data_IF_759712800017
#
_entry.id   IF_759712800017
#
_cell.length_a   1.000
_cell.length_b   1.000
_cell.length_c   1.000
_cell.angle_alpha   90.00
_cell.angle_beta   90.00
_cell.angle_gamma   90.00
#
_symmetry.space_group_name_H-M   'P 1'
#
loop_
_entity.id
_entity.type
_entity.pdbx_description
1 polymer ?
#
# COMPACT_ATOMS: atom_id res chain seq x y z
N UNK A 1 -0.47 11.52 18.79
CA UNK A 1 -0.11 10.40 17.89
C UNK A 1 -1.40 10.84 16.77
N UNK A 2 -0.93 11.42 15.54
CA UNK A 2 -2.21 11.11 14.23
C UNK A 2 -2.88 9.77 14.69
N UNK A 3 -4.12 9.89 14.20
CA UNK A 3 -5.00 8.90 13.86
C UNK A 3 -5.31 8.98 12.36
N UNK A 4 -5.96 7.55 12.35
CA UNK A 4 -6.70 7.42 11.00
C UNK A 4 -7.42 8.68 10.58
N UNK A 5 -7.61 9.14 9.23
CA UNK A 5 -8.83 9.95 9.01
C UNK A 5 -10.10 9.12 9.24
N UNK A 6 -10.71 9.55 9.34
CA UNK A 6 -11.99 9.03 9.30
C UNK A 6 -12.41 9.67 7.47
N UNK A 7 -13.25 9.12 7.37
CA UNK A 7 -13.67 9.01 5.90
C UNK A 7 -15.03 8.50 5.54
N UNK A 8 -16.20 9.77 4.82
CA UNK A 8 -17.47 9.59 4.11
C UNK A 8 -17.08 9.42 2.96
N UNK A 9 -17.94 9.14 1.90
CA UNK A 9 -17.80 8.61 0.98
C UNK A 9 -18.85 7.97 0.10
N UNK A 10 -19.00 8.22 -1.18
CA UNK A 10 -19.75 7.75 -2.31
C UNK A 10 -19.34 7.02 -3.25
N UNK A 11 -19.25 5.67 -3.23
CA UNK A 11 -18.60 5.02 -4.23
C UNK A 11 -19.92 4.16 -5.46
N UNK A 12 -19.67 5.02 -6.84
CA UNK A 12 -20.68 4.29 -7.87
C UNK A 12 -19.78 3.27 -8.24
N UNK A 13 -20.32 1.97 -9.05
CA UNK A 13 -19.52 0.88 -9.69
C UNK A 13 -20.59 0.55 -10.29
N UNK A 14 -19.98 0.74 -11.32
CA UNK A 14 -20.92 -0.16 -13.09
C UNK A 14 -19.75 -1.13 -13.65
N UNK A 15 -21.07 -2.16 -14.56
CA UNK A 15 -20.19 -3.05 -15.05
C UNK A 15 -21.00 -3.88 -15.98
N UNK A 16 -20.64 -4.34 -17.27
CA UNK A 16 -21.46 -4.85 -18.16
C UNK A 16 -22.20 -6.30 -17.87
N UNK A 17 -22.89 -6.72 -18.92
CA UNK A 17 -23.48 -8.27 -18.37
C UNK A 17 -22.77 -9.22 -18.14
N UNK A 18 -21.81 -8.96 -18.30
CA UNK A 18 -20.37 -10.23 -18.22
C UNK A 18 -19.75 -9.67 -17.03
N UNK A 19 -19.75 -8.66 -16.04
CA UNK A 19 -19.21 -8.26 -15.02
C UNK A 19 -17.82 -7.14 -15.42
N UNK A 20 -17.91 -7.15 -16.59
CA UNK A 20 -16.46 -6.39 -16.77
C UNK A 20 -16.77 -4.40 -16.39
N UNK A 21 -15.91 -4.10 -15.84
CA UNK A 21 -16.37 -3.17 -15.19
C UNK A 21 -16.04 -2.35 -16.19
N UNK A 22 -17.39 -1.00 -16.31
CA UNK A 22 -17.54 0.17 -17.43
C UNK A 22 -17.11 1.63 -16.73
N UNK A 23 -17.29 1.56 -15.20
CA UNK A 23 -16.59 2.50 -14.76
C UNK A 23 -16.88 3.15 -12.80
N UNK A 24 -16.16 3.38 -12.16
CA UNK A 24 -16.07 4.27 -11.09
C UNK A 24 -16.23 5.24 -10.91
N UNK A 25 -17.18 5.90 -10.39
CA UNK A 25 -17.24 7.85 -10.32
C UNK A 25 -17.38 7.30 -8.49
N UNK A 26 -16.04 8.10 -7.84
CA UNK A 26 -16.28 8.21 -6.58
C UNK A 26 -15.70 9.57 -5.81
N UNK A 27 -16.61 9.42 -4.62
CA UNK A 27 -16.33 10.78 -4.21
C UNK A 27 -15.98 10.84 -2.77
N UNK A 28 -14.85 11.21 -2.14
CA UNK A 28 -14.00 11.03 -1.05
C UNK A 28 -13.85 11.93 -0.17
N UNK A 29 -14.66 12.04 1.18
CA UNK A 29 -14.15 13.21 2.18
C UNK A 29 -13.32 12.58 3.55
N UNK A 30 -12.47 14.02 3.81
CA UNK A 30 -11.91 13.34 5.01
C UNK A 30 -11.60 14.34 5.95
N UNK A 31 -11.86 13.91 7.19
CA UNK A 31 -11.49 14.48 8.31
C UNK A 31 -10.11 14.48 8.96
N UNK A 32 -9.50 15.51 8.78
CA UNK A 32 -8.52 15.92 9.01
C UNK A 32 -8.16 16.22 10.44
N UNK A 33 -9.38 16.50 11.44
CA UNK A 33 -9.23 17.23 12.53
C UNK A 33 -8.62 18.90 12.75
N UNK A 34 -8.23 19.47 13.60
CA UNK A 34 -8.19 20.64 13.96
C UNK A 34 -6.61 21.21 13.05
N UNK A 35 -5.61 20.41 12.94
CA UNK A 35 -4.52 20.36 11.59
C UNK A 35 -3.95 19.45 10.36
N UNK A 36 -3.72 20.17 9.21
CA UNK A 36 -3.37 19.56 8.47
C UNK A 36 -2.89 18.72 8.24
N UNK A 37 -1.53 18.41 9.42
CA UNK A 37 -0.72 17.45 9.21
C UNK A 37 -0.21 16.59 7.92
N UNK A 38 -0.41 15.33 7.42
CA UNK A 38 -0.04 14.64 5.94
C UNK A 38 -1.55 14.05 5.64
N UNK A 39 -2.59 15.46 5.36
CA UNK A 39 -4.02 14.77 4.73
C UNK A 39 -3.85 14.92 3.73
N UNK A 40 -3.27 16.02 2.68
CA UNK A 40 -3.40 16.14 1.35
C UNK A 40 -2.63 15.03 1.04
N UNK A 41 -1.16 14.54 0.69
CA UNK A 41 -0.75 13.11 0.93
C UNK A 41 -1.50 11.83 0.87
N UNK A 42 -2.33 11.43 1.96
CA UNK A 42 -3.08 11.01 2.68
C UNK A 42 -4.27 10.39 1.72
N UNK A 43 -5.18 11.69 1.37
CA UNK A 43 -6.24 11.54 0.43
C UNK A 43 -6.10 11.30 -0.75
N UNK A 44 -4.71 12.10 -1.46
CA UNK A 44 -4.29 11.27 -2.88
C UNK A 44 -3.96 10.27 -2.76
N UNK A 45 -2.99 9.45 -2.04
CA UNK A 45 -3.80 8.02 -1.76
C UNK A 45 -4.77 7.20 -1.61
N UNK A 46 -5.46 7.81 -1.10
CA UNK A 46 -6.69 7.25 -0.85
C UNK A 46 -7.65 7.70 -2.42
N UNK A 47 -7.34 8.57 -2.98
CA UNK A 47 -7.88 8.75 -4.37
C UNK A 47 -7.47 7.89 -5.79
N UNK A 48 -5.97 8.04 -5.32
CA UNK A 48 -5.05 6.94 -6.18
C UNK A 48 -5.28 5.22 -6.29
N UNK A 49 -5.64 4.77 -5.17
CA UNK A 49 -5.83 3.70 -4.86
C UNK A 49 -7.19 3.07 -5.11
N UNK A 50 -8.45 3.96 -5.21
CA UNK A 50 -9.97 3.76 -4.95
C UNK A 50 -9.92 2.84 -6.12
N UNK A 51 -9.71 2.31 -6.94
CA UNK A 51 -9.75 1.76 -8.23
C UNK A 51 -9.25 0.56 -8.29
N UNK A 52 -8.79 0.44 -6.82
CA UNK A 52 -8.03 -0.88 -6.42
C UNK A 52 -7.20 -1.63 -7.78
N UNK A 53 -6.63 -2.77 -7.91
CA UNK A 53 -5.74 -3.45 -8.85
C UNK A 53 -6.45 -3.93 -10.17
N UNK A 54 -7.76 -3.21 -10.31
CA UNK A 54 -8.31 -3.74 -11.89
C UNK A 54 -8.34 -2.42 -12.98
N UNK A 55 -8.70 -3.05 -14.15
CA UNK A 55 -9.18 -2.23 -14.75
C UNK A 55 -10.73 -1.51 -15.45
N UNK A 56 -10.40 -0.47 -15.98
CA UNK A 56 -11.83 0.27 -15.96
C UNK A 56 -11.52 1.01 -17.77
N UNK A 57 -12.86 1.14 -17.86
CA UNK A 57 -13.25 2.19 -19.18
C UNK A 57 -12.72 3.69 -18.70
N UNK A 58 -13.46 3.87 -17.94
CA UNK A 58 -13.69 5.26 -17.47
C UNK A 58 -13.92 5.33 -15.80
N UNK A 59 -12.93 6.26 -15.25
CA UNK A 59 -12.69 7.35 -13.68
C UNK A 59 -13.24 8.55 -13.36
N UNK A 60 -14.01 9.09 -12.60
CA UNK A 60 -14.03 10.28 -12.51
C UNK A 60 -14.21 9.79 -10.40
N UNK A 61 -12.98 10.37 -9.99
CA UNK A 61 -12.32 10.50 -8.68
C UNK A 61 -11.91 11.67 -8.03
N UNK A 62 -12.86 12.14 -6.86
CA UNK A 62 -12.41 13.37 -6.22
C UNK A 62 -12.12 13.22 -4.79
N UNK A 63 -11.63 14.05 -4.24
CA UNK A 63 -11.29 13.84 -3.12
C UNK A 63 -11.01 15.18 -2.21
N UNK A 64 -11.77 15.57 -1.09
CA UNK A 64 -11.89 16.43 0.01
C UNK A 64 -11.32 16.21 1.29
N UNK A 65 -10.58 16.87 1.59
CA UNK A 65 -9.91 17.00 3.03
C UNK A 65 -10.21 18.06 3.39
N UNK A 66 -11.07 18.06 5.10
CA UNK A 66 -11.64 19.26 5.79
C UNK A 66 -11.02 19.58 7.03
N UNK A 67 -10.70 20.54 7.76
CA UNK A 67 -10.68 20.98 8.77
C UNK A 67 -11.66 20.41 9.71
N UNK A 68 -11.57 20.48 10.81
CA UNK A 68 -12.60 19.74 12.14
C UNK A 68 -12.08 20.21 13.92
N UNK A 69 -13.19 20.18 14.31
CA UNK A 69 -12.83 20.64 16.08
C UNK A 69 -12.06 18.98 16.64
N UNK A 70 -11.87 17.96 15.36
CA UNK A 70 -11.61 16.67 16.05
C UNK A 70 -10.23 16.51 16.31
N UNK A 71 -9.56 15.33 17.02
CA UNK A 71 -7.99 15.29 17.00
C UNK A 71 -7.90 15.30 16.18
N UNK A 72 -6.06 15.51 16.31
CA UNK A 72 -5.66 15.50 14.17
C UNK A 72 -5.35 14.50 13.77
N UNK A 73 -5.73 13.75 12.40
CA UNK A 73 -5.79 12.67 11.51
C UNK A 73 -4.41 13.09 11.31
N UNK A 74 -3.54 12.09 10.50
CA UNK A 74 -1.94 12.11 9.66
C UNK A 74 -2.04 10.76 9.23
N UNK A 75 -0.73 10.61 9.11
CA UNK A 75 -0.05 9.38 8.74
C UNK A 75 -0.69 7.73 9.50
N UNK A 76 -1.32 7.20 8.75
CA UNK A 76 -1.43 5.65 9.81
C UNK A 76 -1.52 4.71 8.20
N UNK A 77 -0.79 3.55 9.04
CA UNK A 77 -0.66 2.49 7.98
C UNK A 77 -1.42 1.74 7.24
N UNK A 78 -1.20 1.72 5.73
CA UNK A 78 -2.26 1.97 4.78
C UNK A 78 -1.97 3.28 4.22
N UNK A 79 -2.18 4.31 4.48
CA UNK A 79 -1.91 5.90 4.41
C UNK A 79 -3.15 5.98 3.30
N UNK A 80 -4.35 5.65 3.66
CA UNK A 80 -5.74 6.36 3.12
C UNK A 80 -6.06 4.84 1.92
N UNK A 81 -5.30 4.09 1.67
CA UNK A 81 -5.54 3.13 0.88
C UNK A 81 -6.21 2.32 1.74
N UNK A 82 -6.40 1.59 2.93
CA UNK A 82 -7.57 0.87 4.02
C UNK A 82 -8.54 1.35 3.52
N UNK A 83 -9.06 2.51 3.32
CA UNK A 83 -10.40 3.28 3.38
C UNK A 83 -11.30 3.26 1.98
N UNK A 84 -10.31 3.68 1.32
CA UNK A 84 -10.80 3.61 -0.11
C UNK A 84 -10.97 1.77 -0.49
N UNK A 85 -10.08 1.28 -0.07
CA UNK A 85 -10.67 -0.46 -0.88
C UNK A 85 -11.62 -1.00 -0.27
N UNK A 86 -11.55 -0.62 1.38
CA UNK A 86 -12.89 -1.35 1.58
C UNK A 86 -14.09 -0.72 1.06
N UNK A 87 -13.91 0.48 0.94
CA UNK A 87 -15.78 0.83 0.30
C UNK A 87 -15.00 0.48 -1.57
N UNK A 88 -14.12 0.39 -1.97
CA UNK A 88 -14.27 -0.55 -3.41
C UNK A 88 -14.67 -1.94 -3.12
N UNK A 89 -14.17 -2.94 -2.58
CA UNK A 89 -13.83 -3.83 -2.61
C UNK A 89 -15.79 -4.62 -1.76
N UNK A 90 -16.05 -3.77 -0.84
CA UNK A 90 -17.32 -3.88 -0.39
C UNK A 90 -18.56 -3.70 -1.96
N UNK A 91 -18.53 -2.94 -2.64
CA UNK A 91 -19.18 -2.23 -4.18
C UNK A 91 -18.99 -3.62 -4.97
N UNK A 92 -17.82 -4.15 -5.05
CA UNK A 92 -17.83 -5.15 -5.92
C UNK A 92 -18.15 -6.16 -5.92
N UNK A 93 -18.67 -6.85 -4.22
CA UNK A 93 -19.33 -7.79 -3.60
C UNK A 93 -20.55 -7.47 -4.22
N UNK A 94 -21.28 -6.90 -3.26
CA UNK A 94 -22.49 -6.13 -3.87
C UNK A 94 -22.76 -6.45 -5.74
N UNK A 95 -21.68 -5.80 -6.76
CA UNK A 95 -22.00 -5.67 -7.82
C UNK A 95 -21.85 -7.11 -8.43
N UNK A 96 -21.36 -8.63 -8.06
CA UNK A 96 -21.17 -9.49 -8.28
C UNK A 96 -22.57 -10.03 -7.93
N UNK A 97 -22.84 -9.96 -6.40
CA UNK A 97 -24.21 -10.45 -6.34
C UNK A 97 -25.53 -9.89 -7.46
N UNK A 98 -25.43 -8.78 -7.63
CA UNK A 98 -26.53 -7.97 -8.69
C UNK A 98 -26.27 -8.66 -10.46
N UNK A 99 -25.10 -9.16 -10.47
CA UNK A 99 -24.86 -9.47 -11.86
C UNK A 99 -24.95 -11.29 -11.98
N UNK A 100 -24.78 -11.71 -10.73
CA UNK A 100 -25.44 -13.27 -10.64
C UNK A 100 -23.74 -14.15 -11.02
N UNK A 101 -22.79 -13.21 -10.25
CA UNK A 101 -21.24 -14.09 -10.86
C UNK A 101 -20.58 -14.13 -9.07
N UNK A 102 -19.64 -15.46 -9.41
CA UNK A 102 -18.79 -15.12 -7.76
C UNK A 102 -18.19 -13.94 -7.54
N UNK A 103 -17.99 -13.80 -6.24
CA UNK A 103 -16.91 -12.63 -6.02
C UNK A 103 -15.63 -12.37 -6.51
N UNK A 104 -14.85 -14.03 -6.81
CA UNK A 104 -13.80 -14.23 -7.22
C UNK A 104 -14.04 -14.28 -8.73
N UNK A 105 -14.56 -14.82 -8.94
CA UNK A 105 -15.08 -14.62 -10.49
C UNK A 105 -14.92 -13.21 -10.95
N UNK A 106 -15.44 -12.35 -10.50
CA UNK A 106 -15.60 -10.63 -11.15
C UNK A 106 -14.39 -9.78 -10.82
N UNK A 107 -13.37 -10.81 -9.65
CA UNK A 107 -12.34 -10.09 -9.30
C UNK A 107 -11.26 -10.58 -10.56
N UNK A 108 -11.45 -11.36 -10.65
CA UNK A 108 -10.19 -12.09 -12.10
C UNK A 108 -10.69 -11.91 -13.21
N UNK A 109 -11.73 -11.48 -13.85
CA UNK A 109 -12.45 -11.02 -14.84
C UNK A 109 -11.90 -9.23 -15.08
N UNK A 110 -11.78 -8.91 -14.05
CA UNK A 110 -11.16 -7.27 -14.01
C UNK A 110 -9.60 -7.13 -13.16
N UNK A 111 -8.93 -8.04 -13.36
CA UNK A 111 -8.08 -8.18 -12.80
C UNK A 111 -7.12 -6.96 -13.93
N UNK A 112 -6.03 -6.28 -12.71
CA UNK A 112 -5.73 -6.24 -13.70
C UNK A 112 -3.83 -6.51 -14.36
N UNK A 113 -3.41 -6.57 -15.67
CA UNK A 113 -2.32 -7.39 -16.16
C UNK A 113 -1.33 -6.70 -16.56
N UNK A 114 -0.02 -7.56 -16.58
CA UNK A 114 0.97 -6.88 -17.83
C UNK A 114 0.90 -6.20 -18.91
N UNK A 115 1.11 -4.37 -18.93
CA UNK A 115 0.94 -3.75 -19.79
C UNK A 115 -0.41 -3.26 -20.08
N UNK A 116 -1.47 -3.25 -19.14
CA UNK A 116 -2.51 -2.21 -18.83
C UNK A 116 -1.99 -1.61 -18.17
N UNK A 117 -2.41 -0.11 -18.44
CA UNK A 117 -2.72 0.89 -17.48
C UNK A 117 -3.92 1.02 -16.46
N UNK A 118 -3.24 1.28 -15.41
CA UNK A 118 -4.00 1.92 -14.30
C UNK A 118 -4.78 3.56 -14.02
N UNK A 119 -6.02 3.66 -13.73
CA UNK A 119 -6.63 5.32 -14.04
C UNK A 119 -5.70 6.38 -13.95
N UNK A 120 -4.12 6.32 -12.85
CA UNK A 120 -3.41 7.11 -12.76
C UNK A 120 -2.59 7.35 -13.79
N UNK A 121 -2.28 6.41 -14.67
CA UNK A 121 -1.54 6.15 -15.81
C UNK A 121 -0.16 5.56 -15.97
N UNK A 122 -0.06 4.80 -14.46
CA UNK A 122 1.02 4.13 -14.24
C UNK A 122 0.75 2.64 -15.23
N UNK A 123 1.76 2.39 -16.11
CA UNK A 123 1.40 0.84 -16.42
C UNK A 123 1.82 0.03 -15.83
N UNK A 124 1.38 -1.15 -15.85
CA UNK A 124 1.39 -2.53 -15.20
C UNK A 124 2.61 -2.87 -15.85
N UNK A 125 3.92 -3.46 -14.87
CA UNK A 125 4.82 -4.26 -15.28
C UNK A 125 4.78 -5.58 -15.05
N UNK A 126 5.59 -6.43 -15.64
CA UNK A 126 5.92 -7.68 -15.72
C UNK A 126 5.97 -8.54 -14.47
N UNK A 127 5.96 -7.80 -13.18
CA UNK A 127 6.02 -8.35 -11.92
C UNK A 127 4.68 -8.36 -11.77
N UNK A 128 3.47 -7.54 -12.27
CA UNK A 128 2.40 -8.10 -12.04
C UNK A 128 1.27 -9.15 -12.46
N UNK A 129 1.07 -9.84 -11.14
CA UNK A 129 0.81 -10.82 -11.00
C UNK A 129 -0.74 -11.38 -9.71
N UNK A 130 -1.50 -10.34 -10.01
CA UNK A 130 -3.23 -10.36 -9.55
C UNK A 130 -3.66 -11.54 -9.90
N UNK A 131 -4.01 -11.92 -11.28
CA UNK A 131 -4.63 -13.34 -11.60
C UNK A 131 -3.41 -14.58 -11.05
N UNK A 132 -2.75 -14.59 -11.04
CA UNK A 132 -1.62 -15.61 -10.50
C UNK A 132 -2.03 -15.72 -9.16
N UNK A 133 -1.92 -14.74 -8.23
CA UNK A 133 -2.34 -14.98 -6.89
C UNK A 133 -3.57 -15.24 -6.91
N UNK A 134 -4.85 -14.50 -7.72
CA UNK A 134 -6.39 -15.06 -7.49
C UNK A 134 -6.68 -16.44 -7.41
N UNK A 135 -5.72 -17.25 -8.65
CA UNK A 135 -5.81 -18.37 -8.75
C UNK A 135 -5.42 -19.32 -7.89
N UNK A 136 -3.79 -18.99 -7.27
CA UNK A 136 -3.47 -19.70 -5.94
C UNK A 136 -4.51 -19.67 -4.73
N UNK A 137 -5.54 -19.06 -4.79
CA UNK A 137 -6.88 -19.30 -3.54
C UNK A 137 -7.88 -19.62 -3.84
N UNK A 138 -8.23 -19.85 -5.51
CA UNK A 138 -9.29 -20.28 -6.12
C UNK A 138 -10.10 -21.60 -5.61
N UNK A 139 -9.47 -22.60 -5.16
CA UNK A 139 -9.92 -23.86 -4.78
C UNK A 139 -10.21 -23.89 -3.16
N UNK A 140 -9.16 -22.93 -2.65
CA UNK A 140 -9.53 -22.76 -0.74
C UNK A 140 -10.92 -22.31 -0.61
N UNK A 141 -11.05 -20.73 -1.72
CA UNK A 141 -11.94 -19.85 -1.67
C UNK A 141 -13.15 -20.98 -1.74
N UNK A 142 -13.23 -21.96 -3.11
CA UNK A 142 -14.45 -22.37 -3.55
C UNK A 142 -15.15 -23.26 -2.64
N UNK A 143 -14.16 -24.31 -1.66
CA UNK A 143 -14.09 -25.08 -0.81
C UNK A 143 -15.08 -24.52 0.47
N UNK A 144 -15.11 -23.51 0.51
CA UNK A 144 -15.29 -23.18 1.92
C UNK A 144 -16.75 -21.73 1.56
N UNK A 145 -18.13 -22.65 0.97
CA UNK A 145 -19.31 -21.20 0.28
C UNK A 145 -19.30 -20.97 1.37
N UNK A 146 -19.83 -19.56 1.80
CA UNK A 146 -20.62 -18.59 2.71
C UNK A 146 -19.68 -18.74 4.21
N UNK A 147 -18.17 -19.38 4.14
CA UNK A 147 -17.17 -18.83 5.27
C UNK A 147 -16.27 -18.56 5.00
N UNK A 148 -15.80 -17.94 3.11
CA UNK A 148 -14.66 -17.66 3.17
C UNK A 148 -15.02 -16.10 2.32
N UNK A 149 -14.41 -15.06 2.36
CA UNK A 149 -14.41 -13.70 1.83
C UNK A 149 -13.16 -13.95 1.05
N UNK A 150 -13.13 -13.14 -0.02
CA UNK A 150 -12.54 -12.75 -0.74
C UNK A 150 -11.96 -11.07 -1.40
N UNK A 151 -10.92 -10.41 -1.00
CA UNK A 151 -10.70 -8.67 -1.91
C UNK A 151 -9.56 -9.03 -1.76
N UNK A 152 -9.07 -7.72 -3.00
CA UNK A 152 -7.75 -7.76 -3.61
C UNK A 152 -7.31 -6.04 -3.50
N UNK A 153 -5.71 -6.08 -3.09
CA UNK A 153 -5.46 -4.99 -2.36
C UNK A 153 -3.85 -4.32 -3.86
N UNK A 154 -3.97 -3.61 -3.69
CA UNK A 154 -2.53 -3.31 -3.97
C UNK A 154 -1.93 -1.88 -3.06
N UNK A 155 -0.84 -1.63 -2.84
CA UNK A 155 -0.31 -0.71 -2.33
C UNK A 155 1.25 -0.14 -2.78
N UNK A 156 1.16 1.09 -3.30
CA UNK A 156 2.71 1.50 -4.33
C UNK A 156 3.52 1.22 -2.53
N UNK A 157 5.04 1.09 -3.10
CA UNK A 157 6.18 1.06 -2.39
C UNK A 157 6.72 2.78 -2.69
N UNK A 158 7.37 3.44 -1.44
CA UNK A 158 7.58 4.70 -1.76
C UNK A 158 7.33 5.73 -1.18
N UNK A 159 7.83 6.66 -0.70
CA UNK A 159 6.50 8.16 -0.62
C UNK A 159 6.08 8.76 -1.78
N UNK A 160 6.22 9.33 -2.82
CA UNK A 160 5.47 9.33 -4.06
C UNK A 160 5.18 10.95 -3.86
N UNK A 161 3.94 11.13 -4.74
CA UNK A 161 3.67 12.69 -4.53
C UNK A 161 4.69 13.98 -4.59
N UNK A 162 5.93 13.81 -5.48
CA UNK A 162 7.01 14.60 -5.73
C UNK A 162 7.90 15.05 -4.62
N UNK A 163 7.47 13.87 -3.81
CA UNK A 163 8.60 14.25 -2.21
C UNK A 163 9.81 13.54 -2.66
N UNK A 164 11.23 14.21 -2.22
CA UNK A 164 12.29 13.24 -2.38
C UNK A 164 12.18 11.81 -1.82
N UNK A 165 12.81 11.04 -1.79
CA UNK A 165 13.06 9.84 -1.32
C UNK A 165 14.59 9.42 -1.21
N UNK A 166 14.90 9.46 0.07
CA UNK A 166 16.58 9.06 0.25
C UNK A 166 16.41 7.95 1.30
N UNK A 167 17.29 7.34 0.92
CA UNK A 167 17.73 6.05 1.87
C UNK A 167 19.21 6.12 2.36
N UNK A 168 19.67 5.79 3.59
CA UNK A 168 20.88 6.08 3.67
C UNK A 168 21.43 4.84 5.05
N UNK A 169 22.62 4.16 4.98
CA UNK A 169 23.31 3.25 5.95
C UNK A 169 24.15 3.82 6.34
N UNK A 170 24.75 3.26 7.44
CA UNK A 170 26.03 3.18 8.20
C UNK A 170 26.73 2.08 8.19
N UNK A 171 27.19 1.32 8.05
CA UNK A 171 27.96 -0.04 7.97
C UNK A 171 29.28 0.12 9.14
N UNK A 172 29.67 -0.09 10.24
CA UNK A 172 31.05 -0.23 10.60
C UNK A 172 31.31 -1.60 11.66
N UNK A 173 32.57 -2.00 10.84
CA UNK A 173 33.07 -3.47 10.76
C UNK A 173 34.06 -3.50 12.16
N UNK A 174 33.84 -4.30 13.20
CA UNK A 174 34.70 -4.08 14.32
C UNK A 174 35.12 -6.08 14.29
N UNK A 175 36.51 -6.55 14.80
CA UNK A 175 36.15 -7.84 14.97
C UNK A 175 35.64 -8.88 14.44
N UNK A 176 35.03 -8.53 13.06
CA UNK A 176 34.55 -9.29 12.16
C UNK A 176 33.01 -9.44 12.41
N UNK A 177 32.27 -8.29 13.19
CA UNK A 177 31.33 -8.12 13.26
C UNK A 177 30.86 -6.71 12.58
N UNK A 178 29.46 -6.61 12.28
CA UNK A 178 29.34 -5.53 11.46
C UNK A 178 28.03 -4.97 12.31
N UNK A 179 28.10 -3.46 12.40
CA UNK A 179 27.14 -2.31 12.81
C UNK A 179 26.57 -1.93 11.98
N UNK A 180 25.14 -2.00 11.73
CA UNK A 180 24.35 -1.03 11.21
C UNK A 180 23.59 -0.51 11.74
N UNK A 181 23.63 1.03 11.00
CA UNK A 181 23.39 2.51 11.19
C UNK A 181 22.46 2.81 11.00
N UNK A 182 21.25 3.17 10.53
CA UNK A 182 20.25 3.82 9.91
C UNK A 182 19.03 4.54 10.85
N UNK A 183 18.50 5.88 10.23
CA UNK A 183 17.48 6.65 10.77
C UNK A 183 15.96 6.16 10.46
N UNK A 184 15.96 4.77 9.93
CA UNK A 184 14.90 3.34 9.85
C UNK A 184 14.42 3.13 11.00
N UNK A 185 13.09 3.81 11.26
CA UNK A 185 12.79 3.55 12.85
C UNK A 185 11.51 2.33 12.83
N UNK A 186 11.57 0.96 13.60
CA UNK A 186 10.95 -0.08 13.90
C UNK A 186 9.64 0.83 14.02
N UNK A 187 9.05 0.37 13.89
CA UNK A 187 7.06 0.83 14.14
C UNK A 187 6.49 -0.54 14.50
N UNK A 188 7.22 -1.65 14.35
CA UNK A 188 6.02 -3.01 14.40
C UNK A 188 6.45 -4.08 12.93
N UNK A 189 6.97 -3.22 11.92
CA UNK A 189 6.45 -3.75 10.88
C UNK A 189 8.15 -4.43 10.35
N UNK A 190 9.14 -4.62 11.60
CA UNK A 190 10.80 -5.71 11.15
C UNK A 190 11.57 -5.32 10.50
N UNK A 191 11.28 -4.02 9.79
CA UNK A 191 12.49 -3.47 9.30
C UNK A 191 13.98 -3.36 9.83
N UNK A 192 14.27 -3.81 11.00
CA UNK A 192 15.70 -4.09 11.76
C UNK A 192 15.95 -4.88 11.03
N UNK A 193 15.16 -6.26 11.10
CA UNK A 193 15.21 -7.89 10.76
C UNK A 193 15.67 -7.56 9.68
N UNK A 194 14.95 -7.07 8.67
CA UNK A 194 14.76 -7.02 7.06
C UNK A 194 16.07 -6.35 6.74
N UNK A 195 16.69 -5.52 7.16
CA UNK A 195 17.93 -4.81 6.92
C UNK A 195 19.13 -5.72 7.38
N UNK A 196 19.19 -6.62 8.17
CA UNK A 196 20.46 -7.61 8.92
C UNK A 196 20.36 -8.51 8.09
N UNK A 197 18.73 -8.96 7.23
CA UNK A 197 19.10 -10.24 6.35
C UNK A 197 19.42 -9.69 5.08
N UNK A 198 19.37 -8.09 5.00
CA UNK A 198 20.05 -7.82 3.84
C UNK A 198 21.38 -7.81 3.75
N UNK A 199 21.71 -6.99 4.87
CA UNK A 199 23.53 -7.10 4.67
C UNK A 199 24.05 -8.41 4.98
N UNK A 200 23.45 -9.54 5.36
CA UNK A 200 23.91 -11.40 5.18
C UNK A 200 23.98 -11.36 3.77
N UNK A 201 23.15 -11.05 3.39
CA UNK A 201 22.50 -11.77 1.91
C UNK A 201 23.86 -11.24 0.91
N UNK A 202 23.68 -9.82 1.05
CA UNK A 202 25.09 -9.01 0.01
C UNK A 202 26.15 -9.39 0.58
N UNK A 203 26.80 -9.52 2.23
CA UNK A 203 28.18 -10.01 2.19
C UNK A 203 28.45 -11.25 2.13
N UNK A 204 27.63 -12.19 2.12
CA UNK A 204 27.62 -13.50 2.91
C UNK A 204 28.03 -13.66 4.44
N UNK A 205 27.96 -13.07 5.54
CA UNK A 205 28.09 -13.12 6.93
C UNK A 205 26.80 -14.05 7.77
N UNK A 206 27.44 -14.49 8.27
CA UNK A 206 26.79 -14.95 9.27
C UNK A 206 25.33 -14.22 10.21
N UNK A 207 23.75 -14.03 9.87
CA UNK A 207 23.00 -13.31 10.76
C UNK A 207 23.35 -12.47 12.20
N UNK A 208 24.37 -14.05 12.71
CA UNK A 208 24.86 -13.32 14.09
C UNK A 208 25.68 -12.44 14.45
N UNK A 209 26.46 -12.17 13.28
CA UNK A 209 27.99 -11.33 12.85
C UNK A 209 27.23 -9.56 12.76
N UNK A 210 25.98 -9.59 12.54
CA UNK A 210 25.13 -8.40 11.92
C UNK A 210 24.25 -8.23 13.57
N UNK A 211 24.57 -6.81 13.91
CA UNK A 211 24.12 -5.95 14.33
C UNK A 211 23.12 -4.77 13.95
N UNK A 212 21.96 -4.55 13.95
CA UNK A 212 21.55 -2.75 13.90
C UNK A 212 21.33 -2.60 15.11
N UNK A 213 22.22 -1.20 15.34
CA UNK A 213 21.68 -0.25 16.38
C UNK A 213 21.04 0.24 15.95
N UNK A 214 20.29 0.70 15.34
CA UNK A 214 18.57 1.36 15.73
C UNK A 214 18.98 2.74 15.04
N UNK A 215 18.32 3.41 15.57
CA UNK A 215 17.94 4.94 14.75
C UNK A 215 18.40 5.83 16.59
N UNK A 216 20.07 5.85 16.33
CA UNK A 216 20.36 6.72 17.21
C UNK A 216 20.80 8.22 16.24
N UNK A 217 20.19 9.01 16.83
CA UNK A 217 20.62 10.92 15.65
C UNK A 217 21.84 11.33 16.08
N UNK A 218 23.16 10.92 17.03
CA UNK A 218 24.41 11.33 16.74
C UNK A 218 25.33 10.56 15.63
N UNK A 219 24.92 9.30 16.01
CA UNK A 219 25.91 8.50 14.83
C UNK A 219 25.09 7.73 13.06
N UNK A 220 23.42 7.82 13.71
CA UNK A 220 22.55 7.40 12.71
C UNK A 220 22.68 8.06 11.10
N UNK A 221 22.79 8.06 10.32
CA UNK A 221 22.66 9.02 8.62
C UNK A 221 21.13 9.21 8.31
N UNK A 222 21.04 10.29 8.57
CA UNK A 222 19.04 10.46 7.85
C UNK A 222 18.88 9.61 6.71
N UNK A 223 17.63 9.14 7.19
CA UNK A 223 17.32 7.71 5.67
C UNK A 223 16.41 8.05 5.41
N UNK A 224 15.63 9.53 5.72
CA UNK A 224 13.57 10.03 5.35
C UNK A 224 13.05 9.26 6.45
N UNK A 225 11.78 9.82 6.43
CA UNK A 225 10.63 9.17 7.00
C UNK A 225 10.32 7.66 7.01
N UNK A 226 10.09 7.05 8.04
CA UNK A 226 9.43 5.61 8.33
C UNK A 226 8.04 5.33 7.65
N UNK A 227 8.02 6.23 6.96
CA UNK A 227 6.24 6.00 5.77
C UNK A 227 6.06 5.65 4.82
N UNK A 228 5.07 5.10 4.35
CA UNK A 228 5.20 5.12 2.38
C UNK A 228 5.38 4.18 2.04
N UNK A 229 5.33 2.52 2.85
CA UNK A 229 5.78 1.47 2.48
C UNK A 229 7.49 1.87 1.75
N UNK A 230 8.30 2.48 2.20
CA UNK A 230 9.75 2.42 1.50
C UNK A 230 10.54 1.85 2.04
N UNK A 231 10.49 1.60 2.91
CA UNK A 231 11.90 1.07 4.35
C UNK A 231 12.52 -0.11 3.22
N UNK A 232 11.98 -0.86 3.19
CA UNK A 232 12.65 -2.20 2.41
C UNK A 232 12.98 -1.95 0.91
N UNK A 233 12.36 -0.70 0.33
CA UNK A 233 12.74 -0.51 -0.98
C UNK A 233 13.86 0.57 -1.25
N UNK A 234 13.46 1.35 -0.66
CA UNK A 234 14.58 2.75 -0.50
C UNK A 234 15.77 2.38 0.46
N UNK A 235 15.18 2.31 1.94
CA UNK A 235 16.72 2.13 2.96
C UNK A 235 17.14 1.12 2.83
N UNK A 236 16.34 -0.16 2.39
CA UNK A 236 16.86 -0.99 2.25
C UNK A 236 17.97 -1.69 0.88
N UNK A 237 17.85 -0.78 -0.16
CA UNK A 237 18.84 -0.70 -1.05
C UNK A 237 20.11 0.25 -0.99
N UNK A 238 19.89 1.12 0.27
CA UNK A 238 21.27 1.80 0.51
C UNK A 238 21.90 0.52 1.71
N UNK A 239 21.47 -0.23 2.33
CA UNK A 239 21.58 -0.98 3.09
C UNK A 239 22.80 -2.70 2.44
N UNK A 240 22.07 -2.68 1.33
CA UNK A 240 22.59 -3.27 0.36
C UNK A 240 23.91 -2.84 -0.26
#
# INVERSE_FOLDING_TARGET
>A
HPKRHAMEGTFTLGCDENGIFTGLDCEIYFDTGAYASLCGPVLERACTHSVGPYCYQNTDIRGYGYYTNNPPAGAFRGFGVCQSEFALESNINLLAEKVGISPWEIRYRNAIEPGKVLPNGQIADCSTALKETLLAVKDAYESNPGRAGIACAMKNAGVGVGLPDKGRAKLIVHDGRVELYSAASDIGQGCATVFVQMVAETTGLGKEKIRNMGANSEVAPDSGTTSGSRQTLITGEAVR
#
